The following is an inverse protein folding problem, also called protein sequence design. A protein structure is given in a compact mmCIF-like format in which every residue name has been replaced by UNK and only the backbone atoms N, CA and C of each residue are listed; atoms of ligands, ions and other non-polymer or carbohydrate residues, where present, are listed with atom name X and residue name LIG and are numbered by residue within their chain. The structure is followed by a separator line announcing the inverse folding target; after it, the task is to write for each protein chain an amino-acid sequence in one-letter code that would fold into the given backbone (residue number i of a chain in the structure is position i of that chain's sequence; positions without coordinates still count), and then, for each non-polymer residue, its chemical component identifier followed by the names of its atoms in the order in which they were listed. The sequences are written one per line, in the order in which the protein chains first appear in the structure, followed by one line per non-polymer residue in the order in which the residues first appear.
data_IF_704162991483
#
_entry.id   IF_704162991483
#
_cell.length_a   1.000
_cell.length_b   1.000
_cell.length_c   1.000
_cell.angle_alpha   90.00
_cell.angle_beta   90.00
_cell.angle_gamma   90.00
#
_symmetry.space_group_name_H-M   'P 1'
#
loop_
_entity.id
_entity.type
_entity.pdbx_description
1 polymer ?
#
# COMPACT_ATOMS: atom_id res chain seq x y z
N UNK A 1 -34.65 -0.81 14.91
CA UNK A 1 -32.93 -1.52 14.83
C UNK A 1 -32.68 -0.53 14.13
N UNK A 2 -31.14 -0.37 15.43
CA UNK A 2 -30.05 0.36 14.74
C UNK A 2 -29.50 -0.13 13.46
N UNK A 3 -28.78 0.50 12.56
CA UNK A 3 -27.98 0.12 11.78
C UNK A 3 -26.53 -0.01 12.20
N UNK A 4 -26.12 -1.01 11.98
CA UNK A 4 -25.14 -1.02 12.46
C UNK A 4 -23.79 -0.37 11.36
N UNK A 5 -23.29 0.45 11.45
CA UNK A 5 -22.52 1.34 10.84
C UNK A 5 -20.85 -0.14 9.94
N UNK A 6 -21.28 -0.98 10.55
CA UNK A 6 -20.18 -2.16 9.67
C UNK A 6 -20.44 -2.78 8.65
N UNK A 7 -19.47 -1.66 7.19
CA UNK A 7 -19.52 -2.20 6.08
C UNK A 7 -20.17 -0.68 5.25
N UNK A 8 -20.87 0.01 6.31
CA UNK A 8 -21.22 1.42 5.39
C UNK A 8 -19.91 2.36 5.33
N UNK A 9 -20.35 2.59 3.87
CA UNK A 9 -19.29 3.47 3.43
C UNK A 9 -19.25 5.22 2.99
N UNK A 10 -20.46 5.43 3.85
CA UNK A 10 -20.98 6.97 3.45
C UNK A 10 -20.57 7.62 3.78
N UNK A 11 -20.41 7.45 5.50
CA UNK A 11 -19.37 8.94 6.07
C UNK A 11 -17.42 8.55 5.82
N UNK A 12 -17.01 7.39 5.26
CA UNK A 12 -15.86 6.88 5.08
C UNK A 12 -15.88 7.97 3.76
N UNK A 13 -16.49 8.06 2.67
CA UNK A 13 -16.58 8.49 1.37
C UNK A 13 -17.11 10.01 1.30
N UNK A 14 -17.74 10.58 2.45
CA UNK A 14 -18.15 12.22 3.15
C UNK A 14 -17.10 12.23 3.11
N UNK A 15 -16.23 11.80 4.42
CA UNK A 15 -14.68 12.87 5.28
C UNK A 15 -13.71 12.32 5.32
N UNK A 16 -13.40 10.98 4.11
CA UNK A 16 -12.09 10.75 3.18
C UNK A 16 -11.64 10.42 2.00
N UNK A 17 -10.85 10.61 1.41
CA UNK A 17 -10.58 10.79 -0.09
C UNK A 17 -9.82 9.12 -0.73
N UNK A 18 -10.97 8.16 -0.05
CA UNK A 18 -10.60 6.48 -0.05
C UNK A 18 -10.77 6.46 -1.78
N UNK A 19 -10.09 6.02 -2.61
CA UNK A 19 -10.38 5.46 -4.08
C UNK A 19 -11.69 4.18 -3.90
N UNK A 20 -11.75 3.55 -3.16
CA UNK A 20 -12.87 2.74 -3.07
C UNK A 20 -14.71 3.47 -3.75
N UNK A 21 -14.57 4.67 -2.66
CA UNK A 21 -15.40 5.61 -3.36
C UNK A 21 -15.61 5.78 -4.64
N UNK A 22 -15.15 5.70 -5.46
CA UNK A 22 -15.22 5.56 -6.93
C UNK A 22 -16.19 4.82 -7.04
N UNK A 23 -16.19 3.61 -6.47
CA UNK A 23 -16.80 2.62 -6.77
C UNK A 23 -18.67 2.68 -6.91
N UNK A 24 -18.75 3.26 -5.89
CA UNK A 24 -20.74 4.06 -5.38
C UNK A 24 -20.87 5.04 -6.06
N UNK A 25 -19.76 5.40 -6.64
CA UNK A 25 -20.83 7.22 -7.59
C UNK A 25 -21.73 6.42 -8.51
N UNK A 26 -22.53 7.05 -8.41
CA UNK A 26 -23.56 7.36 -10.32
C UNK A 26 -22.93 7.81 -11.20
N UNK A 27 -23.02 7.24 -12.58
CA UNK A 27 -22.75 7.46 -13.85
C UNK A 27 -22.62 9.01 -13.87
N UNK A 28 -23.86 10.13 -13.05
CA UNK A 28 -23.97 11.29 -13.58
C UNK A 28 -23.49 12.07 -12.90
N UNK A 29 -22.63 11.88 -11.62
CA UNK A 29 -22.36 12.71 -10.57
C UNK A 29 -20.79 12.55 -10.54
N UNK A 30 -20.13 13.58 -10.22
CA UNK A 30 -18.14 13.58 -9.58
C UNK A 30 -18.39 13.30 -8.38
N UNK A 31 -17.57 12.43 -7.66
CA UNK A 31 -17.02 11.58 -6.23
C UNK A 31 -17.43 12.49 -5.32
N UNK A 32 -17.35 13.31 -5.69
CA UNK A 32 -16.96 14.66 -4.36
C UNK A 32 -18.75 15.26 -4.23
N UNK A 33 -19.18 15.49 -5.19
CA UNK A 33 -20.18 15.59 -5.07
C UNK A 33 -22.14 14.42 -4.70
N UNK A 34 -21.28 13.38 -5.08
CA UNK A 34 -21.98 11.87 -4.36
C UNK A 34 -22.33 11.69 -2.98
N UNK A 35 -21.23 12.25 -2.39
CA UNK A 35 -21.62 12.12 -0.87
C UNK A 35 -21.27 13.50 0.00
N UNK A 36 -21.59 14.07 -0.48
CA UNK A 36 -21.80 15.91 -0.02
C UNK A 36 -20.26 16.15 0.68
N UNK A 37 -19.28 15.27 0.49
CA UNK A 37 -18.15 16.11 0.78
C UNK A 37 -17.21 17.19 -0.20
N UNK A 38 -16.33 17.56 0.49
CA UNK A 38 -15.49 18.70 0.05
C UNK A 38 -14.93 18.87 -1.35
N UNK A 39 -15.30 19.24 -2.45
CA UNK A 39 -15.02 19.51 -3.50
C UNK A 39 -13.75 20.15 -3.38
N UNK A 40 -12.35 19.50 -4.82
CA UNK A 40 -11.43 19.73 -5.09
C UNK A 40 -12.02 20.54 -6.41
N UNK A 41 -11.21 22.16 -6.16
CA UNK A 41 -11.13 22.96 -7.49
C UNK A 41 -10.42 22.50 -8.50
N UNK A 42 -8.93 21.84 -7.88
CA UNK A 42 -8.15 21.08 -9.23
C UNK A 42 -8.00 22.79 -10.45
N UNK A 43 -7.78 22.04 -11.89
CA UNK A 43 -7.31 22.10 -12.96
C UNK A 43 -8.10 22.39 -13.87
N UNK A 44 -8.65 23.38 -14.51
CA UNK A 44 -9.48 23.22 -15.92
C UNK A 44 -8.61 22.92 -17.19
N UNK A 45 -8.51 21.98 -17.75
CA UNK A 45 -7.93 21.62 -19.08
C UNK A 45 -8.99 22.02 -20.21
N UNK A 46 -8.25 21.83 -21.05
CA UNK A 46 -9.08 22.67 -22.69
C UNK A 46 -10.14 21.33 -22.82
N UNK A 47 -11.47 21.08 -23.06
CA UNK A 47 -11.97 20.35 -23.25
C UNK A 47 -13.20 19.48 -22.29
N UNK A 48 -13.53 20.37 -21.00
CA UNK A 48 -14.59 20.17 -20.37
C UNK A 48 -13.58 18.98 -19.00
N UNK A 49 -12.05 19.30 -19.64
CA UNK A 49 -11.68 17.72 -18.60
C UNK A 49 -10.94 18.88 -17.31
N UNK A 50 -11.05 18.18 -15.99
CA UNK A 50 -10.64 18.26 -14.68
C UNK A 50 -9.84 17.60 -14.44
N UNK A 51 -9.00 18.35 -13.83
CA UNK A 51 -7.55 17.79 -13.08
C UNK A 51 -8.00 18.24 -11.79
N UNK A 52 -8.48 16.93 -10.75
CA UNK A 52 -8.70 17.11 -9.28
C UNK A 52 -7.05 17.44 -8.27
N UNK A 53 -6.65 16.53 -8.62
CA UNK A 53 -5.62 16.91 -7.56
C UNK A 53 -3.98 16.33 -8.21
N UNK A 54 -3.22 17.71 -8.66
CA UNK A 54 -1.96 17.62 -8.97
C UNK A 54 -0.86 16.95 -8.39
N UNK A 55 -0.48 17.56 -6.68
CA UNK A 55 -0.17 17.49 -5.74
C UNK A 55 -0.10 15.66 -5.54
N UNK A 56 -1.08 15.19 -5.21
CA UNK A 56 -0.79 13.47 -5.61
C UNK A 56 -0.47 12.97 -6.79
N UNK A 57 -1.02 13.44 -7.80
CA UNK A 57 -0.21 12.82 -9.18
C UNK A 57 1.24 13.03 -8.84
N UNK A 58 1.68 14.46 -8.68
CA UNK A 58 3.32 14.36 -8.48
C UNK A 58 3.78 13.71 -7.66
N UNK A 59 3.32 13.00 -6.10
CA UNK A 59 4.08 12.38 -5.32
C UNK A 59 3.76 10.64 -5.66
N UNK A 60 2.87 10.81 -6.73
CA UNK A 60 2.56 9.31 -6.83
C UNK A 60 4.02 8.67 -7.77
N UNK A 61 4.05 9.71 -9.11
CA UNK A 61 5.07 9.52 -9.42
C UNK A 61 6.44 9.85 -8.58
N UNK A 62 6.88 10.39 -7.68
CA UNK A 62 7.93 10.99 -6.97
C UNK A 62 7.95 9.58 -6.30
N UNK A 63 6.60 8.68 -6.24
CA UNK A 63 6.99 7.52 -4.81
C UNK A 63 7.44 5.95 -5.63
N UNK A 64 6.33 6.11 -7.18
CA UNK A 64 6.95 5.35 -8.22
C UNK A 64 8.74 5.47 -8.43
N UNK A 65 9.34 6.18 -8.85
CA UNK A 65 10.94 6.37 -8.48
C UNK A 65 11.44 5.92 -7.58
N UNK A 66 10.96 6.59 -6.37
CA UNK A 66 11.68 6.10 -5.30
C UNK A 66 11.96 4.75 -5.16
N UNK A 67 10.12 4.04 -5.58
CA UNK A 67 10.35 2.74 -5.15
C UNK A 67 11.11 1.61 -6.54
N UNK A 68 11.06 2.13 -7.60
CA UNK A 68 12.29 1.81 -8.72
C UNK A 68 13.52 1.85 -8.04
N UNK A 69 14.16 2.97 -7.02
CA UNK A 69 15.38 2.98 -7.35
C UNK A 69 15.67 2.43 -5.34
N UNK A 70 14.64 1.88 -4.85
CA UNK A 70 14.37 0.64 -3.85
C UNK A 70 14.67 -0.71 -4.66
N UNK A 71 13.79 -0.28 -5.32
CA UNK A 71 14.33 -2.40 -6.31
C UNK A 71 15.48 -2.56 -6.57
N UNK A 72 15.91 -1.40 -7.49
CA UNK A 72 17.75 -1.66 -8.02
C UNK A 72 18.57 -1.66 -6.63
N UNK A 73 18.42 -0.93 -5.70
CA UNK A 73 19.35 -1.44 -4.26
C UNK A 73 19.27 -2.58 -4.19
N UNK A 74 17.75 -3.35 -3.89
CA UNK A 74 17.76 -4.76 -3.02
C UNK A 74 18.15 -5.49 -3.95
N UNK A 75 18.52 -5.44 -5.39
CA UNK A 75 18.85 -5.95 -6.22
C UNK A 75 20.73 -6.70 -5.95
N UNK A 76 21.23 -5.39 -5.24
CA UNK A 76 22.71 -5.26 -4.98
C UNK A 76 22.99 -6.05 -3.77
N UNK A 77 21.82 -6.32 -3.15
CA UNK A 77 21.92 -7.31 -1.81
C UNK A 77 21.97 -8.43 -1.86
N UNK A 78 23.16 -9.06 -2.41
CA UNK A 78 22.70 -10.52 -2.79
C UNK A 78 22.85 -11.99 -1.74
N UNK A 79 23.16 -11.45 -0.48
CA UNK A 79 23.25 -12.18 0.60
C UNK A 79 21.71 -11.56 1.64
N UNK A 80 21.48 -10.90 0.92
CA UNK A 80 20.29 -10.39 2.15
C UNK A 80 18.77 -11.03 2.38
N UNK A 81 18.39 -12.08 3.33
CA UNK A 81 17.10 -12.85 3.17
C UNK A 81 16.15 -11.63 2.93
N UNK A 82 15.11 -12.17 2.47
CA UNK A 82 13.89 -12.08 2.23
C UNK A 82 13.83 -10.86 0.90
N UNK A 83 14.77 -10.97 0.17
CA UNK A 83 15.45 -9.84 -1.04
C UNK A 83 14.02 -9.99 -1.86
N UNK A 84 13.62 -11.18 -2.58
CA UNK A 84 12.61 -11.36 -3.84
C UNK A 84 11.28 -10.75 -3.08
N UNK A 85 11.14 -10.96 -1.50
CA UNK A 85 9.96 -11.25 -1.36
C UNK A 85 9.51 -9.50 -1.10
N UNK A 86 10.74 -8.64 -0.51
CA UNK A 86 10.67 -7.02 -0.48
C UNK A 86 10.49 -6.38 -1.97
N UNK A 87 11.26 -7.37 -2.82
CA UNK A 87 10.94 -6.67 -4.19
C UNK A 87 9.41 -6.93 -4.62
N UNK A 88 8.87 -7.70 -4.06
CA UNK A 88 7.23 -8.20 -4.60
C UNK A 88 6.71 -7.09 -3.79
N UNK A 89 6.57 -6.20 -2.53
CA UNK A 89 6.24 -5.78 -1.90
C UNK A 89 6.17 -4.17 -2.90
N UNK A 90 7.46 -3.63 -2.86
CA UNK A 90 7.56 -3.00 -3.64
C UNK A 90 7.02 -2.57 -5.14
N UNK A 91 6.75 -3.72 -5.69
CA UNK A 91 6.29 -4.37 -6.89
C UNK A 91 4.76 -3.57 -6.85
N UNK A 92 3.78 -4.44 -6.01
CA UNK A 92 3.03 -4.30 -5.49
C UNK A 92 2.72 -2.27 -5.29
N UNK A 93 3.12 -2.06 -4.32
CA UNK A 93 3.67 -0.73 -4.09
C UNK A 93 3.49 0.55 -5.46
N UNK A 94 4.13 0.01 -6.19
CA UNK A 94 4.31 0.36 -7.57
C UNK A 94 2.92 0.71 -8.41
N UNK A 95 2.19 -0.98 -8.51
CA UNK A 95 1.28 -0.90 -8.69
C UNK A 95 0.24 0.15 -8.26
N UNK A 96 -0.17 0.19 -6.67
CA UNK A 96 -0.97 1.12 -6.50
C UNK A 96 -0.76 2.53 -6.46
N UNK A 97 0.74 3.02 -6.40
CA UNK A 97 1.14 4.35 -6.95
C UNK A 97 0.17 4.86 -8.86
N UNK A 98 0.45 3.66 -9.39
CA UNK A 98 0.58 3.97 -10.65
C UNK A 98 -1.47 4.53 -10.59
N UNK A 99 -2.38 3.32 -10.01
CA UNK A 99 -3.66 3.46 -9.63
C UNK A 99 -3.98 4.62 -9.00
N UNK A 100 -3.42 5.19 -8.04
CA UNK A 100 -3.50 6.46 -7.29
C UNK A 100 -3.66 7.56 -8.26
N UNK A 101 -2.76 7.85 -8.90
CA UNK A 101 -2.64 8.84 -10.25
C UNK A 101 -3.95 8.53 -10.69
N UNK A 102 -4.56 7.80 -11.40
CA UNK A 102 -6.20 7.78 -11.87
C UNK A 102 -7.18 7.52 -11.27
N UNK A 103 -6.82 7.34 -10.07
CA UNK A 103 -8.23 7.22 -9.07
C UNK A 103 -8.34 8.33 -8.14
N UNK A 104 -7.01 8.77 -7.21
CA UNK A 104 -7.39 10.09 -6.37
C UNK A 104 -6.72 11.06 -6.56
N UNK A 105 -5.99 11.03 -7.59
CA UNK A 105 -4.86 11.98 -8.26
C UNK A 105 -6.03 12.97 -9.15
N UNK A 106 -7.82 11.84 -9.56
CA UNK A 106 -8.21 12.79 -10.46
C UNK A 106 -8.11 12.82 -11.93
N UNK A 107 -7.34 11.95 -12.32
CA UNK A 107 -6.70 12.30 -13.99
C UNK A 107 -7.97 12.33 -14.68
N UNK A 108 -8.30 12.86 -15.54
CA UNK A 108 -9.53 12.66 -16.39
C UNK A 108 -9.58 11.53 -17.42
N UNK A 109 -10.06 10.75 -16.68
CA UNK A 109 -10.56 9.50 -17.44
C UNK A 109 -12.08 9.20 -17.16
N UNK A 110 -12.61 8.70 -18.33
CA UNK A 110 -14.15 7.97 -18.77
C UNK A 110 -14.41 7.21 -17.41
N UNK A 111 -15.69 7.33 -16.57
CA UNK A 111 -15.83 6.80 -15.53
C UNK A 111 -16.44 5.15 -15.73
N UNK A 112 -16.16 4.60 -16.79
CA UNK A 112 -15.83 2.93 -16.50
C UNK A 112 -14.61 2.68 -16.10
N UNK A 113 -13.33 3.60 -16.76
CA UNK A 113 -11.89 3.36 -17.24
C UNK A 113 -11.58 3.60 -15.73
N UNK A 114 -12.18 4.71 -15.10
CA UNK A 114 -11.70 5.27 -13.68
C UNK A 114 -12.20 4.08 -12.48
N UNK A 115 -13.65 3.75 -13.15
CA UNK A 115 -13.86 2.30 -12.24
C UNK A 115 -13.01 1.13 -12.08
N UNK A 116 -12.93 0.59 -13.23
CA UNK A 116 -12.08 -0.16 -13.59
C UNK A 116 -10.11 -0.03 -13.14
N UNK A 117 -9.99 1.36 -13.04
CA UNK A 117 -8.36 1.54 -12.33
C UNK A 117 -8.80 1.42 -10.65
N UNK A 118 -9.72 1.98 -10.27
CA UNK A 118 -10.04 1.78 -9.11
C UNK A 118 -10.51 0.29 -8.13
N UNK A 119 -10.79 -0.53 -9.09
CA UNK A 119 -11.04 -1.83 -8.56
C UNK A 119 -9.72 -2.82 -8.58
N UNK A 120 -8.50 -2.08 -9.81
CA UNK A 120 -7.23 -2.89 -9.47
C UNK A 120 -6.39 -2.14 -8.02
N UNK A 121 -6.79 -0.98 -7.88
CA UNK A 121 -5.87 -0.38 -6.99
C UNK A 121 -6.35 -1.06 -5.72
N UNK A 122 -7.67 -1.46 -5.41
CA UNK A 122 -8.63 -1.60 -3.89
C UNK A 122 -7.73 -3.24 -3.78
N UNK A 123 -7.89 -4.14 -5.15
CA UNK A 123 -7.33 -5.21 -4.92
C UNK A 123 -5.90 -5.15 -4.90
N UNK A 124 -4.94 -4.26 -5.25
CA UNK A 124 -3.78 -4.13 -5.34
C UNK A 124 -3.16 -3.83 -3.62
N UNK A 125 -3.72 -2.75 -3.09
CA UNK A 125 -3.59 -2.93 -1.65
C UNK A 125 -3.95 -4.09 -0.74
N UNK A 126 -4.88 -4.93 -1.26
CA UNK A 126 -4.85 -6.15 -0.26
C UNK A 126 -3.94 -6.89 -0.43
N UNK A 127 -3.50 -7.59 -1.97
CA UNK A 127 -2.32 -8.06 -2.04
C UNK A 127 -1.20 -7.52 -1.55
N UNK A 128 -0.98 -6.20 -1.88
CA UNK A 128 0.50 -5.69 -1.11
C UNK A 128 0.88 -5.86 0.38
N UNK A 129 -0.36 -5.36 0.87
CA UNK A 129 -0.36 -5.67 2.00
C UNK A 129 -0.15 -7.10 2.81
N UNK A 130 -0.80 -8.38 2.43
CA UNK A 130 -0.72 -9.60 2.26
C UNK A 130 0.97 -9.50 2.03
N UNK A 131 1.38 -9.54 1.08
CA UNK A 131 2.44 -9.61 0.79
C UNK A 131 3.09 -9.28 1.58
N UNK A 132 3.57 -7.81 2.45
CA UNK A 132 4.18 -7.36 3.35
C UNK A 132 3.70 -8.33 4.71
N UNK A 133 2.90 -8.92 5.03
CA UNK A 133 2.83 -10.05 5.97
C UNK A 133 3.56 -10.89 5.98
N UNK A 134 3.27 -11.51 4.58
CA UNK A 134 4.20 -12.95 4.74
C UNK A 134 5.67 -12.62 4.63
N UNK A 135 5.96 -11.34 4.54
CA UNK A 135 7.31 -11.18 4.64
C UNK A 135 8.19 -11.02 6.14
N UNK A 136 7.04 -10.50 6.91
CA UNK A 136 7.50 -11.27 8.69
C UNK A 136 7.71 -12.56 8.31
N UNK A 137 6.69 -13.03 7.98
CA UNK A 137 7.02 -14.51 8.39
C UNK A 137 8.01 -15.52 7.92
N UNK A 138 8.99 -14.93 6.90
CA UNK A 138 9.85 -15.44 6.17
C UNK A 138 11.18 -15.13 7.15
N UNK A 139 10.87 -14.23 7.93
CA UNK A 139 11.93 -13.46 9.14
C UNK A 139 11.92 -14.55 9.97
N UNK A 140 11.09 -14.84 10.13
CA UNK A 140 11.11 -16.40 11.46
C UNK A 140 11.68 -17.42 10.80
N UNK A 141 11.99 -17.68 9.31
CA UNK A 141 12.77 -18.76 8.83
C UNK A 141 11.17 -19.86 8.87
N UNK A 142 10.07 -19.63 9.14
CA UNK A 142 8.80 -20.21 8.81
C UNK A 142 8.54 -20.94 6.98
N UNK A 143 8.95 -19.77 6.15
CA UNK A 143 9.00 -20.09 5.17
C UNK A 143 10.71 -19.83 4.42
N UNK A 144 11.54 -20.89 3.59
CA UNK A 144 12.82 -20.78 3.09
C UNK A 144 12.54 -19.76 2.47
N UNK A 145 13.53 -18.70 2.49
CA UNK A 145 13.19 -17.20 1.18
C UNK A 145 14.30 -17.51 0.30
N UNK A 146 13.69 -16.74 -0.70
CA UNK A 146 14.11 -16.68 -2.02
C UNK A 146 13.73 -18.18 -2.63
N UNK A 147 13.13 -19.39 -2.23
CA UNK A 147 13.04 -20.24 -3.20
C UNK A 147 11.85 -20.26 -3.69
N UNK A 148 11.73 -20.98 -5.08
CA UNK A 148 11.02 -21.20 -5.96
C UNK A 148 9.34 -21.63 -5.39
N UNK A 149 9.17 -22.31 -4.40
CA UNK A 149 8.15 -22.56 -3.28
C UNK A 149 7.71 -21.58 -2.84
N UNK A 150 8.57 -21.07 -1.82
CA UNK A 150 8.07 -19.52 -0.96
C UNK A 150 7.55 -18.57 -2.15
N UNK A 151 8.11 -18.23 -3.28
CA UNK A 151 7.84 -16.84 -4.31
C UNK A 151 6.47 -17.90 -4.80
N UNK A 152 6.68 -19.00 -5.23
CA UNK A 152 5.44 -18.93 -5.56
C UNK A 152 3.93 -19.07 -5.16
N UNK A 153 4.14 -19.55 -3.74
CA UNK A 153 2.90 -18.92 -2.32
C UNK A 153 3.16 -17.66 -2.22
N UNK A 154 3.38 -16.93 -2.13
CA UNK A 154 3.54 -15.48 -1.98
C UNK A 154 2.53 -15.34 -3.34
N UNK A 155 3.23 -15.46 -4.54
CA UNK A 155 2.52 -15.22 -5.53
C UNK A 155 1.31 -15.42 -5.87
N UNK A 156 0.67 -16.83 -5.46
CA UNK A 156 -0.27 -17.50 -6.15
C UNK A 156 -1.01 -16.82 -4.90
N UNK A 157 -0.99 -16.67 -3.87
CA UNK A 157 -1.77 -16.23 -2.28
C UNK A 157 -2.04 -14.88 -2.99
N UNK A 158 -1.28 -13.90 -3.45
CA UNK A 158 -1.59 -12.58 -3.56
C UNK A 158 -2.44 -12.80 -4.35
N UNK A 159 -2.02 -13.57 -5.50
CA UNK A 159 -2.81 -13.73 -6.97
C UNK A 159 -4.26 -13.52 -6.14
N UNK A 160 -4.29 -14.71 -5.43
CA UNK A 160 -6.04 -14.95 -5.33
C UNK A 160 -6.23 -13.50 -4.90
N UNK A 161 -5.98 -13.23 -3.76
CA UNK A 161 -6.55 -11.99 -2.87
C UNK A 161 -6.84 -11.01 -4.13
N UNK A 162 -5.96 -10.35 -5.09
CA UNK A 162 -5.80 -9.91 -6.27
C UNK A 162 -7.19 -10.00 -6.66
N UNK A 163 -7.51 -11.27 -7.10
CA UNK A 163 -8.32 -11.20 -8.55
C UNK A 163 -10.21 -11.35 -7.83
N UNK A 164 -9.92 -11.93 -6.32
CA UNK A 164 -11.24 -11.84 -5.54
C UNK A 164 -11.72 -10.37 -5.25
N UNK A 165 -10.17 -9.49 -4.45
CA UNK A 165 -10.91 -8.50 -4.12
C UNK A 165 -11.23 -7.94 -5.56
N UNK A 166 -10.30 -7.87 -6.41
CA UNK A 166 -10.97 -7.30 -7.68
C UNK A 166 -12.10 -7.82 -8.56
N UNK A 167 -12.28 -8.47 -8.39
CA UNK A 167 -13.92 -9.20 -8.71
C UNK A 167 -15.12 -8.49 -8.05
N UNK A 168 -14.76 -8.91 -6.50
CA UNK A 168 -15.87 -8.21 -5.71
C UNK A 168 -16.11 -6.60 -6.18
N UNK A 169 -14.97 -5.65 -6.20
CA UNK A 169 -15.02 -4.35 -6.71
C UNK A 169 -15.47 -4.46 -7.76
N UNK A 170 -15.31 -4.75 -9.06
CA UNK A 170 -15.58 -4.75 -10.30
C UNK A 170 -17.84 -4.83 -10.42
N UNK A 171 -17.77 -6.05 -9.76
CA UNK A 171 -19.41 -6.69 -9.81
C UNK A 171 -19.55 -5.50 -8.81
N UNK A 172 -19.19 -4.44 -7.85
CA UNK A 172 -19.78 -3.44 -7.06
C UNK A 172 -20.17 -2.41 -8.11
N UNK A 173 -19.41 -2.31 -8.74
CA UNK A 173 -18.93 -1.08 -9.41
C UNK A 173 -20.10 -0.95 -10.77
N UNK A 174 -20.21 -2.05 -11.36
CA UNK A 174 -20.95 -2.13 -12.41
C UNK A 174 -22.40 -3.32 -13.05
N UNK A 175 -22.31 -3.21 -11.29
CA UNK A 175 -23.32 -4.58 -11.53
C UNK A 175 -24.14 -5.64 -11.94
N UNK A 176 -22.73 -6.84 -11.86
CA UNK A 176 -22.82 -7.60 -13.18
C UNK A 176 -24.02 -8.64 -12.05
N UNK A 177 -23.73 -8.83 -11.23
CA UNK A 177 -24.21 -10.13 -10.18
C UNK A 177 -25.15 -9.67 -9.90
N UNK A 178 -25.45 -8.30 -9.51
CA UNK A 178 -25.98 -7.91 -8.36
C UNK A 178 -26.07 -8.20 -6.99
N UNK A 179 -25.02 -8.63 -6.42
CA UNK A 179 -25.01 -10.26 -5.46
C UNK A 179 -23.88 -8.37 -4.47
N UNK A 180 -22.96 -7.76 -4.48
CA UNK A 180 -22.50 -7.06 -4.46
C UNK A 180 -22.93 -5.34 -4.75
N UNK A 181 -24.13 -5.18 -5.06
CA UNK A 181 -24.61 -3.92 -5.51
C UNK A 181 -24.83 -2.92 -4.28
N UNK A 182 -24.78 -1.94 -4.12
CA UNK A 182 -25.00 -0.81 -3.18
C UNK A 182 -25.85 -0.20 -3.63
N UNK A 183 -26.74 0.90 -3.00
CA UNK A 183 -27.63 1.58 -3.26
C UNK A 183 -27.72 2.71 -2.15
N UNK A 184 -27.94 4.61 -1.84
CA UNK A 184 -28.04 5.31 -1.18
C UNK A 184 -29.21 4.71 0.01
N UNK A 185 -30.08 3.99 -0.35
CA UNK A 185 -31.00 3.55 0.76
C UNK A 185 -30.59 3.09 1.64
N UNK A 186 -29.33 1.72 1.09
CA UNK A 186 -28.64 0.78 1.89
C UNK A 186 -27.35 1.40 2.66
N UNK A 187 -27.00 2.95 2.37
CA UNK A 187 -25.95 3.99 2.88
C UNK A 187 -24.41 3.11 2.45
N UNK A 188 -24.71 2.55 1.20
CA UNK A 188 -23.86 1.91 0.20
C UNK A 188 -22.77 1.28 1.21
N UNK A 189 -23.64 0.28 1.30
CA UNK A 189 -23.26 -0.75 2.11
C UNK A 189 -22.59 -1.75 1.78
N UNK A 190 -21.40 -2.15 1.66
CA UNK A 190 -20.66 -3.42 1.08
C UNK A 190 -19.78 -4.25 2.23
N UNK A 191 -20.47 -5.17 2.85
CA UNK A 191 -18.99 -6.12 3.94
C UNK A 191 -18.13 -6.49 3.53
N UNK A 192 -18.41 -7.22 2.12
CA UNK A 192 -17.60 -7.98 1.78
C UNK A 192 -16.11 -7.01 1.18
N UNK A 193 -16.73 -6.12 0.94
CA UNK A 193 -15.37 -4.74 0.34
C UNK A 193 -14.70 -4.42 1.52
N UNK A 194 -15.42 -4.09 2.51
CA UNK A 194 -15.33 -3.37 4.36
C UNK A 194 -14.32 -4.47 4.52
N UNK A 195 -14.66 -5.58 4.82
CA UNK A 195 -13.44 -6.80 5.13
C UNK A 195 -12.02 -6.66 4.49
N UNK A 196 -12.42 -6.86 3.11
CA UNK A 196 -11.24 -6.87 2.18
C UNK A 196 -10.55 -5.74 1.98
N UNK A 197 -10.98 -4.61 2.14
CA UNK A 197 -10.16 -3.36 1.89
C UNK A 197 -10.25 -2.94 2.74
N UNK A 198 -10.02 -2.54 4.21
CA UNK A 198 -10.74 -1.55 5.39
C UNK A 198 -9.74 -2.99 6.97
N UNK A 199 -10.72 -3.65 6.97
CA UNK A 199 -10.25 -4.84 8.18
C UNK A 199 -9.03 -5.80 7.76
N UNK A 200 -8.94 -6.46 6.58
CA UNK A 200 -7.72 -7.05 6.21
C UNK A 200 -6.63 -6.41 6.27
N UNK A 201 -6.63 -5.85 5.52
CA UNK A 201 -5.07 -4.98 5.39
C UNK A 201 -4.54 -4.48 6.52
N UNK A 202 -5.83 -4.07 7.68
CA UNK A 202 -5.52 -3.47 8.70
C UNK A 202 -4.45 -4.81 9.83
N UNK A 203 -5.30 -5.68 9.58
CA UNK A 203 -4.96 -6.67 10.22
C UNK A 203 -3.63 -7.45 10.10
N UNK A 204 -3.52 -7.01 8.81
CA UNK A 204 -1.70 -7.53 8.04
C UNK A 204 -0.98 -6.76 8.58
N UNK A 205 -0.97 -5.61 8.49
CA UNK A 205 -0.06 -4.48 8.77
C UNK A 205 -0.08 -4.16 10.41
N UNK A 206 -1.19 -4.52 11.33
CA UNK A 206 -0.77 -4.84 12.56
C UNK A 206 0.26 -5.56 12.83
N UNK A 207 0.26 -7.48 12.47
CA UNK A 207 0.75 -8.60 12.21
C UNK A 207 1.86 -8.48 11.58
N UNK A 208 2.18 -7.36 10.71
CA UNK A 208 3.87 -7.34 10.31
C UNK A 208 4.39 -6.82 11.28
N UNK A 209 4.29 -5.41 11.91
CA UNK A 209 4.86 -4.77 12.68
C UNK A 209 4.83 -5.62 14.09
N UNK A 210 3.92 -6.20 14.56
CA UNK A 210 4.00 -7.12 16.16
C UNK A 210 5.03 -8.10 15.47
N UNK A 211 5.18 -8.94 14.47
CA UNK A 211 6.04 -9.85 14.59
C UNK A 211 7.15 -9.51 14.41
N UNK A 212 7.52 -8.47 13.38
CA UNK A 212 9.18 -7.77 13.18
C UNK A 212 9.30 -7.22 14.60
N UNK A 213 8.78 -6.71 15.39
CA UNK A 213 9.37 -6.00 16.25
C UNK A 213 9.48 -6.93 17.36
N UNK A 214 8.98 -8.34 17.34
CA UNK A 214 8.95 -9.38 18.34
C UNK A 214 10.37 -10.05 17.60
N UNK A 215 10.62 -10.38 16.20
CA UNK A 215 11.87 -10.58 15.56
C UNK A 215 12.94 -10.03 16.36
N UNK A 216 13.32 -8.42 16.14
CA UNK A 216 13.99 -7.70 16.55
C UNK A 216 14.21 -7.45 18.18
N UNK A 217 13.56 -7.15 18.73
CA UNK A 217 13.94 -6.92 20.12
C UNK A 217 13.99 -8.40 20.27
N UNK A 218 13.53 -9.61 20.41
CA UNK A 218 13.64 -10.91 21.17
C UNK A 218 14.95 -12.31 20.79
N UNK A 219 14.84 -12.22 18.68
CA UNK A 219 15.81 -12.66 18.28
C UNK A 219 16.77 -11.85 18.08
N UNK A 220 17.05 -10.86 17.09
CA UNK A 220 18.39 -10.41 17.00
C UNK A 220 19.03 -9.30 18.26
N UNK A 221 17.96 -9.53 19.18
CA UNK A 221 18.64 -8.23 20.30
C UNK A 221 18.90 -6.91 19.90
N UNK A 222 18.52 -6.39 19.06
CA UNK A 222 19.27 -5.05 18.08
C UNK A 222 18.11 -4.21 18.77
N UNK A 223 18.27 -2.61 19.12
CA UNK A 223 17.50 -1.51 19.33
C UNK A 223 17.43 -0.66 17.84
N UNK A 224 18.65 -0.84 16.84
CA UNK A 224 18.84 0.19 15.89
C UNK A 224 17.26 0.16 14.76
N UNK A 225 17.17 -1.20 14.73
CA UNK A 225 15.78 -1.60 13.75
C UNK A 225 14.85 -1.11 13.93
N UNK A 226 14.43 -1.24 15.45
CA UNK A 226 13.21 -1.04 16.27
C UNK A 226 13.30 0.50 15.29
N UNK A 227 13.63 1.44 15.34
CA UNK A 227 13.67 3.07 15.64
C UNK A 227 12.98 2.89 14.13
N UNK A 228 13.69 2.44 12.38
CA UNK A 228 13.20 2.46 11.74
C UNK A 228 11.46 2.26 11.75
N UNK A 229 11.58 0.66 12.06
CA UNK A 229 9.79 -0.32 12.48
C UNK A 229 8.94 0.80 12.90
N UNK A 230 9.46 1.61 14.03
CA UNK A 230 8.62 2.37 14.47
C UNK A 230 8.43 3.76 13.66
N UNK A 231 9.27 4.16 13.20
CA UNK A 231 9.26 5.51 12.01
C UNK A 231 8.45 4.75 10.89
N UNK A 232 8.51 4.17 10.26
CA UNK A 232 7.32 3.31 9.29
C UNK A 232 5.89 3.69 9.82
N UNK A 233 6.01 2.68 11.18
CA UNK A 233 4.40 2.68 12.01
C UNK A 233 3.86 4.12 11.82
N UNK A 234 4.64 4.94 12.91
CA UNK A 234 4.03 6.25 12.99
C UNK A 234 4.00 7.25 11.58
N UNK A 235 4.71 7.29 10.84
CA UNK A 235 4.78 8.28 9.53
C UNK A 235 3.69 6.75 8.59
N UNK A 236 3.35 6.03 8.43
CA UNK A 236 1.86 5.42 7.93
C UNK A 236 0.70 5.85 9.27
N UNK A 237 0.48 6.11 10.18
CA UNK A 237 -0.56 6.25 10.87
C UNK A 237 -0.79 7.70 10.81
N UNK A 238 0.55 8.39 10.67
CA UNK A 238 -0.29 9.81 10.76
C UNK A 238 -0.99 10.08 9.17
N UNK A 239 -0.48 9.66 8.17
CA UNK A 239 -0.75 9.45 7.22
C UNK A 239 -2.79 9.34 6.75
N UNK A 240 -2.56 8.25 7.59
CA UNK A 240 -3.82 7.93 7.52
C UNK A 240 -4.63 8.86 8.12
N UNK A 241 -4.36 9.44 9.47
CA UNK A 241 -4.81 10.28 10.20
C UNK A 241 -5.30 11.58 9.26
N UNK A 242 -4.40 11.87 8.69
CA UNK A 242 -4.77 12.98 7.34
C UNK A 242 -6.09 12.55 6.74
N UNK A 243 -5.88 11.51 5.72
CA UNK A 243 -7.13 10.97 5.07
C UNK A 243 -8.31 10.75 5.66
N UNK A 244 -8.48 10.38 6.96
CA UNK A 244 -9.77 10.06 7.51
C UNK A 244 -10.27 10.68 8.29
N UNK A 245 -9.02 11.90 9.01
CA UNK A 245 -9.54 12.94 9.98
C UNK A 245 -9.40 13.98 9.94
N UNK A 246 -8.36 14.35 8.82
CA UNK A 246 -8.46 15.63 8.65
C UNK A 246 -8.51 16.13 7.34
N UNK A 247 -8.90 15.33 6.23
CA UNK A 247 -8.99 15.63 5.45
C UNK A 247 -10.30 16.81 4.42
N UNK A 248 -11.62 16.78 4.99
CA UNK A 248 -12.30 17.63 4.94
C UNK A 248 -11.75 18.69 5.34
N UNK A 249 -11.34 18.76 6.45
CA UNK A 249 -11.19 20.00 7.47
C UNK A 249 -10.25 20.95 6.33
N UNK A 250 -8.88 20.32 6.32
CA UNK A 250 -7.87 20.59 5.69
C UNK A 250 -8.75 21.49 4.30
N UNK A 251 -9.93 20.71 3.47
CA UNK A 251 -10.10 20.93 2.09
C UNK A 251 -11.04 21.93 1.84
N UNK A 252 -11.71 22.36 3.27
CA UNK A 252 -12.38 23.18 3.60
C UNK A 252 -11.63 24.70 3.71
N UNK A 253 -10.48 24.27 4.92
CA UNK A 253 -10.18 25.66 5.66
C UNK A 253 -9.15 26.21 4.47
N UNK A 254 -9.18 24.93 2.91
CA UNK A 254 -7.85 25.48 1.86
C UNK A 254 -8.86 25.97 0.93
N UNK A 255 -10.34 25.96 0.61
CA UNK A 255 -10.93 26.47 -0.05
C UNK A 255 -11.15 25.28 -1.35
N UNK A 256 -10.98 23.92 -1.20
CA UNK A 256 -10.92 23.31 -1.87
C UNK A 256 -9.75 23.15 -2.59
N UNK A 257 -8.60 23.59 -2.58
CA UNK A 257 -7.02 23.35 -2.82
C UNK A 257 -6.24 22.16 -2.47
N UNK A 258 -6.22 22.09 -1.97
CA UNK A 258 -5.99 20.52 -0.97
C UNK A 258 -6.34 19.93 -0.23
N UNK A 259 -6.69 19.00 -0.33
CA UNK A 259 -7.04 17.39 0.80
C UNK A 259 -6.09 17.13 0.96
N UNK A 260 -6.67 15.75 2.09
CA UNK A 260 -6.05 15.09 3.22
C UNK A 260 -5.01 13.61 2.22
N UNK A 261 -5.32 13.28 0.73
CA UNK A 261 -4.80 12.33 0.20
C UNK A 261 -3.18 13.13 -0.17
N UNK A 262 -2.93 14.25 -0.43
CA UNK A 262 -1.64 14.67 -0.51
C UNK A 262 -0.85 14.20 0.52
N UNK A 263 -0.89 14.13 1.84
CA UNK A 263 -0.37 13.77 3.08
C UNK A 263 -0.43 12.45 3.08
N UNK A 264 -1.92 11.60 2.72
CA UNK A 264 -1.52 10.61 2.87
C UNK A 264 -0.58 9.58 2.13
N UNK A 265 -0.32 9.95 0.74
CA UNK A 265 0.44 9.59 0.14
C UNK A 265 1.83 9.52 -0.20
N UNK A 266 2.73 11.17 0.36
CA UNK A 266 3.58 11.67 0.97
C UNK A 266 4.02 10.24 2.20
N UNK A 267 3.42 10.36 3.34
CA UNK A 267 3.44 9.67 4.44
C UNK A 267 3.44 8.30 4.33
N UNK A 268 2.42 7.53 3.19
CA UNK A 268 2.76 6.20 3.06
C UNK A 268 4.02 5.87 2.10
N UNK A 269 4.81 6.66 1.12
CA UNK A 269 5.50 6.77 0.74
C UNK A 269 6.76 6.68 1.40
N UNK A 270 7.21 7.70 2.37
CA UNK A 270 7.77 7.81 3.27
C UNK A 270 7.85 6.58 4.34
N UNK A 271 6.43 5.93 4.66
CA UNK A 271 6.66 4.69 5.39
C UNK A 271 7.33 3.38 4.99
N UNK A 272 6.82 3.56 3.45
CA UNK A 272 7.73 2.38 2.61
C UNK A 272 9.13 2.61 2.51
N UNK A 273 9.90 3.91 2.01
CA UNK A 273 10.82 3.96 2.09
C UNK A 273 11.50 3.36 3.53
N UNK A 274 11.22 3.68 4.68
CA UNK A 274 11.40 3.51 6.05
C UNK A 274 11.66 1.77 6.37
N UNK A 275 10.77 1.23 5.95
CA UNK A 275 10.26 -0.60 6.18
C UNK A 275 11.56 -0.80 5.15
N UNK A 276 11.62 -0.33 4.16
CA UNK A 276 13.03 -0.60 3.34
C UNK A 276 14.07 -0.54 4.07
N UNK A 277 14.29 0.96 4.29
CA UNK A 277 15.90 0.98 5.42
C UNK A 277 15.68 0.03 6.88
N UNK A 278 14.59 -0.31 7.67
CA UNK A 278 14.31 -1.40 8.21
C UNK A 278 14.61 -3.13 7.96
N UNK A 279 13.95 -3.12 6.72
CA UNK A 279 14.58 -4.34 6.33
C UNK A 279 16.17 -4.54 5.82
N UNK A 280 16.74 -3.66 5.12
CA UNK A 280 17.90 -3.23 4.71
C UNK A 280 19.32 -3.17 5.95
N UNK A 281 18.71 -2.83 7.35
CA UNK A 281 19.17 -3.03 8.35
C UNK A 281 19.20 -4.06 9.68
N UNK A 282 18.79 -5.25 8.99
CA UNK A 282 18.67 -6.56 9.75
C UNK A 282 19.23 -7.32 8.85
N UNK A 283 19.73 -7.17 7.57
CA UNK A 283 19.96 -7.88 6.11
C UNK A 283 21.15 -7.93 6.12
N UNK A 284 22.28 -8.91 5.71
CA UNK A 284 23.97 -8.96 5.29
C UNK A 284 23.82 -8.39 3.70
N UNK A 285 24.70 -7.15 3.48
CA UNK A 285 25.03 -6.99 2.34
C UNK A 285 25.65 -7.89 0.99
N UNK A 286 26.97 -8.64 1.87
CA UNK A 286 27.71 -9.54 0.95
C UNK A 286 27.86 -10.81 1.78
N UNK A 287 27.97 -11.86 0.79
CA UNK A 287 28.14 -13.27 1.24
C UNK A 287 29.93 -12.72 2.44
N UNK A 288 29.58 -14.02 3.35
CA UNK A 288 30.58 -13.83 3.84
C UNK A 288 32.05 -14.29 3.07
N UNK A 289 33.55 -14.04 2.33
CA UNK A 289 34.50 -13.95 1.72
C UNK A 289 34.88 -15.82 2.70
N UNK A 290 34.60 -16.63 2.08
CA UNK A 290 35.87 -18.06 2.35
C UNK A 290 37.26 -17.38 3.24
N UNK A 291 37.51 -17.40 4.28
CA UNK A 291 38.69 -17.14 4.75
C UNK A 291 39.64 -18.08 3.66
N UNK A 292 40.66 -16.70 3.43
CA UNK A 292 41.64 -17.48 2.18
C UNK A 292 42.06 -18.23 2.85
N UNK A 293 43.19 -19.22 2.20
CA UNK A 293 43.58 -19.94 2.37
C UNK A 293 44.73 -19.69 3.81
N UNK A 294 44.93 -19.97 5.40
CA UNK A 294 45.95 -19.83 6.17
C UNK A 294 47.03 -19.97 5.36
N UNK A 295 48.03 -18.76 5.17
CA UNK A 295 49.63 -19.02 4.50
C UNK A 295 49.97 -19.99 5.83
N UNK A 296 50.36 -21.35 5.92
CA UNK A 296 51.10 -21.54 6.73
C UNK A 296 52.39 -21.19 6.48
N UNK A 297 53.43 -20.53 7.29
CA UNK A 297 54.20 -19.83 7.48
C UNK A 297 55.53 -21.10 7.30
N UNK A 298 56.16 -21.29 6.07
CA UNK A 298 57.53 -22.22 6.07
C UNK A 298 57.83 -21.59 6.86
N UNK A 299 58.10 -22.35 8.14
CA UNK A 299 59.62 -21.94 9.29
C UNK A 299 60.53 -21.90 8.59
N UNK A 300 61.63 -21.49 8.08
CA UNK A 300 63.23 -21.56 7.70
C UNK A 300 63.37 -22.74 8.40
N UNK A 301 64.03 -23.63 8.14
CA UNK A 301 65.14 -24.19 8.96
C UNK A 301 66.50 -23.92 9.34
N UNK A 302 67.10 -23.83 10.31
CA UNK A 302 68.24 -23.54 10.70
C UNK A 302 69.21 -24.78 10.63
N UNK A 303 70.11 -24.87 9.30
CA UNK A 303 71.85 -25.42 9.39
C UNK A 303 72.24 -24.42 10.20
#
# INVERSE_FOLDING_TARGET
MGSTQFGNFNDFCRDSTLPVCNLFVPSNQPPNKAFDGCPLIGIDLSDDRHLSNLGSILLAFIAILASIFLLWRSERKQAAVGRREIQLFLLGFIIIEICEIFTVGGFPLDEAVRKGFTAIHVAAITATCWILFLNAMVGYQFLDDGTPASLALFAVSAGVLFIGTGYISLDTAFNWTGEFATTASNNYRNIALYVLYQLFPLVCLVAFFVLEAVLVVRILGEFRPMFYLAGAALLFAIGQIFNYVISTHLCNATGGKINGALFETLFTMLSVVTIWFFWSSITEDDWPMPAGPMQVGTGGGYS
#
